data_IF_904333390690
#
_entry.id   IF_904333390690
#
_cell.length_a   1.000
_cell.length_b   1.000
_cell.length_c   1.000
_cell.angle_alpha   90.00
_cell.angle_beta   90.00
_cell.angle_gamma   90.00
#
_symmetry.space_group_name_H-M   'P 1'
#
loop_
_entity.id
_entity.type
_entity.pdbx_description
1 polymer ?
#
# COMPACT_ATOMS: atom_id res chain seq x y z
N UNK A 1 -40.46 71.04 -25.71
CA UNK A 1 -40.07 70.53 -24.16
C UNK A 1 -40.72 69.34 -23.91
N UNK A 2 -40.28 68.09 -24.83
CA UNK A 2 -39.20 67.28 -23.57
C UNK A 2 -40.08 66.88 -22.00
N UNK A 3 -39.83 65.56 -22.41
CA UNK A 3 -39.46 64.48 -22.34
C UNK A 3 -39.83 62.70 -22.38
N UNK A 4 -38.89 62.42 -22.77
CA UNK A 4 -39.20 61.12 -22.95
C UNK A 4 -38.77 59.91 -21.44
N UNK A 5 -39.12 58.74 -21.25
CA UNK A 5 -38.44 57.56 -20.69
C UNK A 5 -39.02 56.81 -19.22
N UNK A 6 -38.78 55.93 -19.55
CA UNK A 6 -39.19 54.85 -18.32
C UNK A 6 -39.28 53.38 -18.76
N UNK A 7 -39.34 52.32 -19.57
CA UNK A 7 -38.97 51.00 -19.36
C UNK A 7 -37.42 50.65 -18.47
N UNK A 8 -37.48 49.41 -17.68
CA UNK A 8 -36.78 48.75 -16.62
C UNK A 8 -37.48 48.13 -16.74
N UNK A 9 -36.94 46.96 -17.44
CA UNK A 9 -36.27 45.30 -17.21
C UNK A 9 -36.37 44.92 -15.90
N UNK A 10 -37.28 43.73 -15.65
CA UNK A 10 -37.19 42.99 -14.54
C UNK A 10 -35.71 41.92 -14.67
N UNK A 11 -35.38 42.16 -14.24
CA UNK A 11 -33.93 41.48 -13.82
C UNK A 11 -34.08 39.59 -13.88
N UNK A 12 -33.97 38.85 -14.07
CA UNK A 12 -34.24 37.64 -14.05
C UNK A 12 -32.79 37.34 -13.72
N UNK A 13 -32.34 37.68 -12.35
CA UNK A 13 -31.06 36.83 -11.92
C UNK A 13 -31.19 35.02 -12.14
N UNK A 14 -30.87 34.63 -13.15
CA UNK A 14 -30.46 33.16 -13.49
C UNK A 14 -28.98 32.94 -12.98
N UNK A 15 -29.41 32.23 -11.32
CA UNK A 15 -28.27 31.94 -10.70
C UNK A 15 -27.68 30.84 -12.04
N UNK A 16 -26.11 31.72 -11.76
CA UNK A 16 -25.17 30.70 -12.78
C UNK A 16 -24.34 29.92 -11.48
N UNK A 17 -24.90 28.74 -10.99
CA UNK A 17 -24.16 27.69 -10.11
C UNK A 17 -23.55 27.39 -10.76
N UNK A 18 -22.50 27.64 -11.31
CA UNK A 18 -20.77 26.84 -11.79
C UNK A 18 -21.33 25.28 -11.13
N UNK A 19 -21.60 24.53 -11.56
CA UNK A 19 -21.69 23.23 -11.11
C UNK A 19 -20.35 22.88 -11.96
N UNK A 20 -18.86 23.29 -10.74
CA UNK A 20 -17.71 22.69 -10.83
C UNK A 20 -17.30 21.04 -10.52
N UNK A 21 -18.45 20.28 -11.45
CA UNK A 21 -17.91 18.82 -11.45
C UNK A 21 -16.74 18.37 -10.61
N UNK A 22 -16.13 18.05 -9.61
CA UNK A 22 -14.95 17.47 -9.01
C UNK A 22 -14.76 16.72 -10.15
N UNK A 23 -13.14 16.74 -10.64
CA UNK A 23 -12.42 15.71 -11.64
C UNK A 23 -11.61 15.10 -10.92
N UNK A 24 -12.16 13.57 -10.81
CA UNK A 24 -11.19 12.54 -10.34
C UNK A 24 -9.67 12.82 -10.68
N UNK A 25 -9.28 12.95 -9.94
CA UNK A 25 -7.52 12.66 -9.92
C UNK A 25 -7.51 11.66 -11.24
N UNK A 26 -6.31 12.19 -12.00
CA UNK A 26 -5.77 11.01 -13.12
C UNK A 26 -4.50 10.24 -12.59
N UNK A 27 -4.98 8.80 -12.36
CA UNK A 27 -3.61 7.78 -12.08
C UNK A 27 -3.09 7.57 -12.92
N UNK A 28 -1.96 7.71 -13.24
CA UNK A 28 -1.03 6.95 -13.99
C UNK A 28 -1.67 5.05 -14.08
N UNK A 29 -0.89 5.04 -15.31
CA UNK A 29 -1.58 3.45 -15.87
C UNK A 29 -0.97 2.28 -14.61
N UNK A 30 0.22 2.59 -14.40
CA UNK A 30 1.05 1.34 -13.35
C UNK A 30 0.55 2.26 -11.95
N UNK A 31 0.50 0.75 -10.82
CA UNK A 31 -0.21 1.37 -9.47
C UNK A 31 0.48 1.90 -8.76
N UNK A 32 0.07 2.26 -7.86
CA UNK A 32 0.96 3.43 -6.88
C UNK A 32 0.45 3.33 -5.63
N UNK A 33 1.30 2.64 -4.18
CA UNK A 33 1.31 2.38 -3.47
C UNK A 33 1.72 3.29 -2.34
N UNK A 34 1.26 3.67 -1.04
CA UNK A 34 1.79 4.04 -0.14
C UNK A 34 1.75 3.48 1.32
N UNK A 35 2.30 3.80 2.44
CA UNK A 35 2.43 3.12 3.65
C UNK A 35 1.01 3.79 4.18
N UNK A 36 0.21 3.06 5.20
CA UNK A 36 -0.87 3.34 5.26
C UNK A 36 -0.97 3.10 6.85
N UNK A 37 -0.53 2.04 7.14
CA UNK A 37 -0.60 1.50 9.15
C UNK A 37 -0.18 0.11 9.52
N UNK A 38 0.26 -0.30 10.23
CA UNK A 38 0.59 -1.32 11.10
C UNK A 38 -0.17 -1.58 12.03
N UNK A 39 -1.01 -2.87 12.41
CA UNK A 39 -1.96 -2.91 13.46
C UNK A 39 -1.22 -2.94 14.59
N UNK A 40 0.77 -3.46 15.11
CA UNK A 40 1.17 -3.09 16.32
C UNK A 40 2.65 -3.41 15.38
N UNK A 41 3.64 -2.68 16.11
CA UNK A 41 5.24 -2.45 15.70
C UNK A 41 5.83 -3.34 16.58
N UNK A 42 5.45 -4.64 17.28
CA UNK A 42 5.93 -5.76 18.05
C UNK A 42 5.44 -7.11 17.57
N UNK A 43 6.09 -8.11 17.35
CA UNK A 43 6.12 -9.17 16.77
C UNK A 43 7.21 -10.24 18.02
N UNK A 44 6.54 -11.59 18.10
CA UNK A 44 7.34 -12.48 18.68
C UNK A 44 8.02 -13.43 17.55
N UNK A 45 9.45 -13.70 18.00
CA UNK A 45 9.95 -14.84 17.18
C UNK A 45 9.23 -16.08 17.72
N UNK A 46 8.54 -16.91 17.19
CA UNK A 46 8.08 -18.26 17.29
C UNK A 46 8.51 -19.13 16.26
N UNK A 47 9.43 -20.04 16.02
CA UNK A 47 9.93 -20.86 14.71
C UNK A 47 8.81 -20.70 13.52
N UNK A 48 7.66 -20.96 13.75
CA UNK A 48 6.84 -21.52 12.43
C UNK A 48 5.70 -20.71 12.66
N UNK A 49 5.43 -19.55 13.14
CA UNK A 49 4.44 -18.82 13.70
C UNK A 49 3.35 -19.26 14.91
N UNK A 50 3.30 -17.91 15.83
CA UNK A 50 2.06 -17.67 16.65
C UNK A 50 1.92 -16.05 16.96
N UNK A 51 2.17 -15.66 15.93
CA UNK A 51 2.42 -14.17 16.14
C UNK A 51 2.70 -12.99 14.42
N UNK A 52 1.66 -12.68 14.48
CA UNK A 52 1.40 -11.55 13.13
C UNK A 52 1.14 -10.18 13.23
N UNK A 53 1.26 -9.66 12.02
CA UNK A 53 1.10 -8.02 11.61
C UNK A 53 0.25 -8.03 10.74
N UNK A 54 -0.96 -7.17 10.89
CA UNK A 54 -1.98 -6.47 9.64
C UNK A 54 -0.65 -4.90 9.11
N UNK A 55 -0.44 -5.56 7.79
CA UNK A 55 0.47 -4.17 7.03
C UNK A 55 -0.94 -3.64 6.11
N UNK A 56 -1.31 -2.63 6.04
CA UNK A 56 -2.30 -1.57 5.40
C UNK A 56 -1.22 -0.60 4.43
N UNK A 57 -1.61 -0.19 3.55
CA UNK A 57 -1.08 0.08 2.41
C UNK A 57 -2.26 0.88 1.39
N UNK A 58 -1.97 1.84 1.52
CA UNK A 58 -2.98 2.86 0.08
C UNK A 58 -2.31 2.52 -1.47
N UNK A 59 -3.44 2.42 -2.51
CA UNK A 59 -2.96 2.29 -3.85
C UNK A 59 -3.93 3.04 -4.38
N UNK A 60 -3.62 3.20 -5.76
CA UNK A 60 -4.24 4.04 -6.96
C UNK A 60 -3.27 3.42 -8.15
N UNK A 61 -4.74 3.13 -8.77
CA UNK A 61 -4.27 2.14 -10.12
C UNK A 61 -5.02 2.93 -11.65
N UNK A 62 -4.74 3.43 -13.20
CA UNK A 62 -5.40 4.26 -13.65
C UNK A 62 -6.27 3.12 -14.34
N UNK A 63 -5.88 2.26 -14.79
CA UNK A 63 -6.79 1.08 -15.93
C UNK A 63 -7.60 0.10 -14.83
N UNK A 64 -7.39 0.37 -13.43
CA UNK A 64 -8.04 -0.27 -12.59
C UNK A 64 -8.03 -1.81 -12.48
N UNK A 65 -6.44 -2.40 -13.30
CA UNK A 65 -6.36 -3.73 -13.14
C UNK A 65 -5.56 -4.76 -12.44
N UNK A 66 -5.76 -4.42 -11.07
CA UNK A 66 -5.37 -4.92 -10.06
C UNK A 66 -5.77 -6.59 -9.69
N UNK A 67 -5.13 -7.70 -9.56
CA UNK A 67 -5.33 -8.90 -8.97
C UNK A 67 -5.95 -9.85 -10.27
N UNK A 68 -5.55 -10.82 -9.78
CA UNK A 68 -5.93 -12.15 -11.15
C UNK A 68 -6.82 -12.94 -10.84
N UNK A 69 -7.71 -13.42 -11.56
CA UNK A 69 -8.44 -14.63 -11.76
C UNK A 69 -8.07 -15.92 -11.43
N UNK A 70 -6.59 -16.07 -11.61
CA UNK A 70 -5.59 -17.40 -11.27
C UNK A 70 -5.06 -17.40 -9.94
N UNK A 71 -4.34 -18.07 -9.91
CA UNK A 71 -3.41 -17.91 -8.36
C UNK A 71 -1.81 -17.32 -8.83
N UNK A 72 -1.89 -16.35 -9.52
CA UNK A 72 -0.87 -15.31 -9.66
C UNK A 72 -0.70 -14.39 -8.69
N UNK A 73 0.54 -14.07 -8.48
CA UNK A 73 0.65 -13.40 -7.15
C UNK A 73 0.77 -12.17 -7.20
N UNK A 74 0.75 -10.94 -6.92
CA UNK A 74 0.42 -9.33 -7.13
C UNK A 74 1.06 -8.76 -6.31
N UNK A 75 1.07 -9.27 -5.05
CA UNK A 75 1.91 -8.56 -3.89
C UNK A 75 3.26 -9.50 -3.38
N UNK A 76 4.36 -8.03 -3.30
CA UNK A 76 5.97 -8.63 -2.97
C UNK A 76 6.86 -8.10 -2.07
N UNK A 77 6.72 -9.27 -0.94
CA UNK A 77 7.35 -8.56 0.10
C UNK A 77 9.03 -9.20 0.56
N UNK A 78 9.48 -8.11 0.39
CA UNK A 78 11.48 -8.69 1.04
C UNK A 78 11.60 -7.37 2.19
N UNK A 79 12.18 -8.91 3.15
CA UNK A 79 12.70 -8.42 4.00
C UNK A 79 14.08 -7.49 4.00
N UNK A 80 13.79 -6.04 4.76
CA UNK A 80 14.83 -5.27 4.39
C UNK A 80 16.56 -5.32 5.12
N UNK A 81 16.40 -6.65 5.92
CA UNK A 81 18.00 -6.80 6.52
C UNK A 81 18.60 -7.40 5.49
N UNK A 82 18.32 -8.93 4.83
CA UNK A 82 19.01 -9.70 3.67
C UNK A 82 18.48 -9.78 2.47
N UNK A 83 17.32 -9.14 2.33
CA UNK A 83 16.88 -8.99 1.11
C UNK A 83 15.85 -10.58 0.51
N UNK A 84 15.58 -11.53 1.84
CA UNK A 84 15.40 -12.23 1.94
C UNK A 84 13.71 -11.89 1.50
N UNK A 85 13.33 -12.85 0.05
CA UNK A 85 11.62 -12.99 -0.41
C UNK A 85 10.97 -13.46 0.36
N UNK A 86 9.86 -12.78 1.10
CA UNK A 86 8.91 -13.56 1.79
C UNK A 86 7.96 -14.24 0.56
N UNK A 87 6.96 -15.57 1.21
CA UNK A 87 6.29 -16.04 0.33
C UNK A 87 5.31 -14.79 -0.13
N UNK A 88 4.54 -14.82 -1.24
CA UNK A 88 4.43 -13.93 -2.42
C UNK A 88 2.70 -13.95 -2.17
N UNK A 89 1.82 -12.73 -1.74
CA UNK A 89 0.96 -12.13 -1.71
C UNK A 89 -0.18 -12.35 -2.96
N UNK A 90 -1.32 -12.99 -2.63
CA UNK A 90 -2.89 -12.38 -3.50
C UNK A 90 -3.70 -11.46 -3.57
N UNK A 91 -3.82 -10.82 -4.63
CA UNK A 91 -4.71 -9.50 -4.29
C UNK A 91 -6.30 -10.43 -5.01
N UNK A 92 -7.27 -9.95 -4.45
CA UNK A 92 -8.84 -10.78 -4.67
C UNK A 92 -8.80 -9.88 -6.43
N UNK A 93 -8.98 -10.63 -7.68
CA UNK A 93 -9.63 -10.15 -8.82
C UNK A 93 -10.54 -9.08 -8.36
N UNK A 94 -10.29 -7.85 -9.16
CA UNK A 94 -10.95 -6.67 -9.14
C UNK A 94 -11.32 -6.42 -10.35
N UNK A 95 -13.06 -6.32 -10.51
CA UNK A 95 -13.20 -6.07 -11.94
C UNK A 95 -13.38 -4.31 -12.61
N UNK A 96 -12.72 -4.33 -13.71
CA UNK A 96 -12.56 -3.03 -14.58
C UNK A 96 -13.69 -2.05 -14.28
N UNK A 97 -13.94 -1.14 -13.53
CA UNK A 97 -14.87 -0.33 -13.36
C UNK A 97 -15.06 0.40 -14.67
N UNK A 98 -16.32 0.82 -15.37
CA UNK A 98 -15.67 1.12 -16.70
C UNK A 98 -15.99 2.56 -17.10
N UNK A 99 -15.95 3.33 -15.76
CA UNK A 99 -15.69 4.85 -15.90
C UNK A 99 -13.85 5.07 -15.86
N UNK A 100 -13.42 5.34 -16.62
CA UNK A 100 -12.02 5.06 -16.80
C UNK A 100 -10.97 6.38 -15.91
N UNK A 101 -11.29 6.74 -14.62
CA UNK A 101 -10.88 7.29 -13.70
C UNK A 101 -10.23 6.71 -12.94
N UNK A 102 -9.67 4.82 -13.27
CA UNK A 102 -8.62 4.41 -12.31
C UNK A 102 -9.41 4.06 -10.97
N UNK A 103 -9.11 2.99 -10.37
CA UNK A 103 -9.13 2.78 -8.84
C UNK A 103 -8.17 3.36 -7.88
N UNK A 104 -8.81 3.01 -6.52
CA UNK A 104 -8.25 3.71 -5.38
C UNK A 104 -8.83 2.60 -4.17
N UNK A 105 -8.07 2.66 -2.87
CA UNK A 105 -8.31 1.66 -1.73
C UNK A 105 -7.66 1.79 -0.86
N UNK A 106 -7.72 0.65 0.22
CA UNK A 106 -6.62 0.00 0.87
C UNK A 106 -6.44 -1.29 0.76
N UNK A 107 -5.24 -1.97 1.06
CA UNK A 107 -4.62 -3.47 1.02
C UNK A 107 -4.39 -3.69 2.31
N UNK A 108 -5.13 -5.13 2.69
CA UNK A 108 -4.44 -5.21 4.19
C UNK A 108 -3.88 -6.81 4.42
N UNK A 109 -2.85 -6.46 4.60
CA UNK A 109 -2.02 -7.81 4.65
C UNK A 109 -1.67 -8.60 5.93
N UNK A 110 -1.69 -9.75 5.70
CA UNK A 110 -1.35 -10.35 7.55
C UNK A 110 -0.32 -10.97 7.08
N UNK A 111 0.95 -10.07 7.60
CA UNK A 111 1.99 -10.78 7.35
C UNK A 111 2.54 -11.92 9.11
N UNK A 112 2.87 -12.78 8.89
CA UNK A 112 3.53 -13.86 9.59
C UNK A 112 5.03 -13.05 10.12
N UNK A 113 4.92 -13.55 11.88
CA UNK A 113 6.28 -13.29 12.29
C UNK A 113 7.85 -13.56 11.30
N UNK A 114 8.83 -12.97 11.68
CA UNK A 114 10.03 -13.59 10.69
C UNK A 114 10.94 -13.98 12.02
N UNK A 115 11.93 -14.31 11.36
CA UNK A 115 13.13 -14.75 12.43
C UNK A 115 14.06 -13.55 12.86
N UNK A 116 14.70 -13.53 13.91
CA UNK A 116 15.19 -12.94 14.19
C UNK A 116 17.00 -13.12 13.54
N UNK A 117 17.91 -12.50 13.24
CA UNK A 117 18.79 -12.49 12.48
C UNK A 117 19.99 -11.62 13.36
N UNK A 118 21.22 -12.62 13.61
CA UNK A 118 22.48 -12.27 14.19
C UNK A 118 23.67 -12.11 13.52
N UNK A 119 24.47 -10.93 13.08
CA UNK A 119 25.62 -10.72 12.42
C UNK A 119 27.01 -10.78 13.62
N UNK A 120 27.89 -11.97 13.54
CA UNK A 120 28.70 -11.95 14.53
C UNK A 120 29.51 -10.66 14.04
N UNK A 121 30.27 -9.59 14.89
CA UNK A 121 30.31 -8.72 14.81
C UNK A 121 32.36 -8.52 14.46
N UNK A 122 33.02 -9.84 14.92
CA UNK A 122 33.93 -10.33 14.61
C UNK A 122 34.25 -11.61 13.51
N UNK A 123 33.37 -12.47 13.69
CA UNK A 123 33.63 -13.11 11.80
C UNK A 123 32.80 -12.49 10.96
N UNK A 124 31.69 -11.77 10.87
CA UNK A 124 30.79 -11.64 9.79
C UNK A 124 29.85 -12.99 9.81
N UNK A 125 29.74 -13.68 10.86
CA UNK A 125 28.83 -15.07 10.57
C UNK A 125 27.18 -14.99 10.83
N UNK A 126 26.48 -15.15 10.00
CA UNK A 126 25.04 -14.89 10.36
C UNK A 126 24.53 -16.19 10.56
N UNK A 127 23.95 -15.84 11.57
CA UNK A 127 23.14 -16.66 12.53
C UNK A 127 22.00 -16.07 12.24
N UNK A 128 20.35 -17.33 12.39
CA UNK A 128 19.47 -16.81 11.63
C UNK A 128 18.09 -17.69 12.89
N UNK A 129 17.01 -17.46 13.19
CA UNK A 129 15.91 -18.05 13.85
C UNK A 129 16.46 -18.82 15.16
N UNK A 130 16.45 -20.20 15.65
CA UNK A 130 17.21 -20.55 16.77
C UNK A 130 18.86 -20.47 16.74
N UNK A 131 18.96 -20.30 17.98
CA UNK A 131 20.46 -20.28 18.34
C UNK A 131 21.01 -18.57 18.42
N UNK A 132 19.90 -17.64 18.06
CA UNK A 132 20.50 -16.24 17.76
C UNK A 132 21.20 -15.91 19.28
N UNK A 133 22.24 -15.42 19.70
CA UNK A 133 22.17 -14.40 20.66
C UNK A 133 21.99 -13.12 21.32
N UNK A 134 20.88 -12.94 20.55
CA UNK A 134 20.22 -11.80 20.77
C UNK A 134 18.67 -12.12 21.62
N UNK A 135 18.46 -11.09 22.41
CA UNK A 135 16.68 -10.77 23.08
C UNK A 135 16.01 -10.35 22.02
N UNK A 136 16.49 -9.14 21.20
CA UNK A 136 15.65 -8.44 20.26
C UNK A 136 16.22 -8.07 18.71
N UNK A 137 15.48 -8.18 17.86
CA UNK A 137 16.04 -7.60 16.78
C UNK A 137 14.85 -6.46 15.93
N UNK A 138 15.18 -5.66 14.48
CA UNK A 138 14.37 -5.11 14.32
C UNK A 138 14.39 -5.13 12.42
N UNK A 139 12.97 -5.05 12.34
CA UNK A 139 13.21 -5.90 10.79
C UNK A 139 12.12 -4.49 10.12
N UNK A 140 11.90 -4.61 9.40
CA UNK A 140 11.24 -3.57 8.08
C UNK A 140 11.24 -4.16 6.69
N UNK A 141 10.05 -4.05 5.73
CA UNK A 141 9.50 -4.54 4.89
C UNK A 141 10.01 -3.67 3.70
N UNK A 142 10.58 -4.32 2.12
CA UNK A 142 10.26 -3.59 1.23
C UNK A 142 8.46 -4.22 0.53
N UNK A 143 7.37 -3.40 0.22
CA UNK A 143 6.49 -3.89 -0.71
C UNK A 143 6.47 -3.16 -2.17
N UNK A 144 6.06 -4.24 -2.97
CA UNK A 144 5.75 -3.47 -4.29
C UNK A 144 4.28 -4.32 -4.75
N UNK A 145 3.82 -4.32 -5.57
CA UNK A 145 2.52 -4.93 -6.31
C UNK A 145 2.91 -4.95 -7.84
N UNK A 146 2.22 -5.49 -8.16
CA UNK A 146 1.67 -5.71 -9.97
C UNK A 146 0.33 -5.84 -10.61
N UNK A 147 0.45 -5.32 -11.65
CA UNK A 147 -1.05 -5.44 -12.02
C UNK A 147 -1.29 -6.73 -13.33
N UNK A 148 -2.35 -6.85 -14.25
CA UNK A 148 -2.62 -7.59 -14.90
C UNK A 148 -1.72 -7.37 -15.92
N UNK A 149 -1.58 -6.22 -16.51
CA UNK A 149 -0.93 -6.20 -17.84
C UNK A 149 0.58 -6.00 -17.45
N UNK A 150 0.95 -5.90 -16.18
CA UNK A 150 2.23 -6.75 -15.50
C UNK A 150 3.54 -5.35 -15.30
N UNK A 151 2.86 -4.28 -15.21
CA UNK A 151 3.02 -2.96 -14.55
C UNK A 151 3.59 -3.51 -12.46
N UNK A 152 4.44 -2.47 -12.61
CA UNK A 152 5.21 -3.06 -11.01
C UNK A 152 4.79 -1.82 -10.67
N UNK A 153 4.46 -1.54 -9.49
CA UNK A 153 4.23 -0.26 -8.36
C UNK A 153 5.67 0.14 -8.02
N UNK A 154 5.75 1.63 -7.51
CA UNK A 154 6.52 2.17 -6.68
C UNK A 154 6.79 1.04 -5.67
N UNK A 155 8.28 1.20 -4.95
CA UNK A 155 8.70 0.56 -4.09
C UNK A 155 8.39 1.36 -2.77
N UNK A 156 7.74 0.90 -1.62
CA UNK A 156 7.95 1.87 -0.14
C UNK A 156 8.73 0.40 0.91
N UNK A 157 8.85 1.16 2.33
CA UNK A 157 9.42 0.74 2.93
C UNK A 157 8.54 0.75 3.98
N UNK A 158 8.27 -0.34 4.68
CA UNK A 158 7.61 -0.37 5.98
C UNK A 158 8.42 0.67 7.20
N UNK A 159 7.82 1.01 8.52
CA UNK A 159 8.70 1.59 9.66
C UNK A 159 9.22 0.02 9.99
N UNK A 160 10.23 0.50 10.78
CA UNK A 160 10.49 -0.46 11.93
C UNK A 160 9.95 -1.52 12.60
N UNK A 161 9.48 -3.06 12.88
CA UNK A 161 8.91 -3.61 13.61
C UNK A 161 9.96 -4.22 14.27
N UNK A 162 10.11 -4.31 15.86
CA UNK A 162 10.59 -4.94 16.97
C UNK A 162 9.94 -6.52 16.85
N UNK A 163 11.13 -7.03 17.01
CA UNK A 163 10.88 -8.80 17.29
C UNK A 163 11.64 -9.03 18.43
N UNK A 164 10.91 -9.76 19.26
CA UNK A 164 11.55 -10.41 20.43
C UNK A 164 11.85 -11.67 19.79
N UNK A 165 13.14 -12.01 20.28
CA UNK A 165 13.90 -13.30 19.55
C UNK A 165 13.52 -14.63 21.08
N UNK A 166 13.94 -13.96 22.14
CA UNK A 166 13.91 -14.99 23.42
C UNK A 166 13.23 -13.95 24.24
N UNK A 167 11.97 -14.65 25.28
CA UNK A 167 12.23 -13.95 26.66
C UNK A 167 13.61 -14.18 27.32
#
# INVERSE_FOLDING_TARGET
>A
MNKTTGITVLLLAFGWTWWRCVQPPDYPIEPVIEFVSLSKNTMRQTPLGQDSIVITIGFTDGDGDLGFQSDEPSIFITDGRDSFAKPPYRLPYIDQQGAGNGISGEISILLPTTCCIYTDPLTGFKLSCENVPVKQDSVFYYIRIRDRAGHYSNQIATPKIRLICRE
#
